data_IF_906701477361
#
_entry.id   IF_906701477361
#
_cell.length_a   1.000
_cell.length_b   1.000
_cell.length_c   1.000
_cell.angle_alpha   90.00
_cell.angle_beta   90.00
_cell.angle_gamma   90.00
#
_symmetry.space_group_name_H-M   'P 1'
#
loop_
_entity.id
_entity.type
_entity.pdbx_description
1 polymer ?
#
# COMPACT_ATOMS: atom_id res chain seq x y z
N UNK A 1 -20.29 16.66 -7.14
CA UNK A 1 -19.60 15.76 -6.58
C UNK A 1 -19.41 16.36 -4.74
N UNK A 2 -20.26 16.29 -3.73
CA UNK A 2 -19.86 16.83 -2.63
C UNK A 2 -18.20 16.86 -2.58
N UNK A 3 -17.58 18.26 -1.88
CA UNK A 3 -16.40 18.10 -1.15
C UNK A 3 -16.13 17.66 -0.04
N UNK A 4 -15.19 16.67 -0.44
CA UNK A 4 -14.93 15.83 1.23
C UNK A 4 -13.96 16.49 1.85
N UNK A 5 -14.71 17.00 3.11
CA UNK A 5 -14.11 18.06 4.11
C UNK A 5 -12.73 17.43 4.80
N UNK A 6 -11.31 17.79 5.19
CA UNK A 6 -10.27 17.26 5.61
C UNK A 6 -10.50 17.03 6.91
N UNK A 7 -11.29 17.00 7.43
CA UNK A 7 -11.62 16.83 8.94
C UNK A 7 -12.89 15.38 9.11
N UNK A 8 -12.61 14.31 9.87
CA UNK A 8 -13.91 13.36 9.98
C UNK A 8 -13.52 12.30 9.24
N UNK A 9 -12.43 11.07 9.01
CA UNK A 9 -12.00 10.07 8.84
C UNK A 9 -11.37 9.49 10.06
N UNK A 10 -11.87 10.30 11.13
CA UNK A 10 -11.34 9.49 12.67
C UNK A 10 -12.62 8.80 13.12
N UNK A 11 -11.89 6.76 12.34
CA UNK A 11 -12.90 6.50 12.76
C UNK A 11 -12.39 6.09 14.36
N UNK A 12 -13.81 6.06 15.05
CA UNK A 12 -13.87 5.27 16.65
C UNK A 12 -13.33 3.98 16.27
N UNK A 13 -11.66 3.58 16.16
CA UNK A 13 -11.28 2.29 16.07
C UNK A 13 -10.82 2.35 14.45
N UNK A 14 -9.84 3.39 14.32
CA UNK A 14 -9.12 3.35 12.76
C UNK A 14 -8.25 1.92 12.46
N UNK A 15 -8.10 1.42 11.52
CA UNK A 15 -7.84 0.20 11.31
C UNK A 15 -6.00 0.70 10.89
N UNK A 16 -5.24 0.28 12.23
CA UNK A 16 -3.89 0.62 12.42
C UNK A 16 -3.18 -0.17 11.53
N UNK A 17 -3.24 -1.31 10.72
CA UNK A 17 -2.88 -2.18 10.31
C UNK A 17 -3.59 -1.86 8.86
N UNK A 18 -2.85 -2.21 7.37
CA UNK A 18 -2.59 -2.32 6.82
C UNK A 18 -2.48 -3.47 5.81
N UNK A 19 -2.97 -4.43 4.99
CA UNK A 19 -2.80 -5.59 4.71
C UNK A 19 -2.83 -5.92 3.10
N UNK A 20 -1.60 -5.57 2.20
CA UNK A 20 -1.88 -5.44 0.37
C UNK A 20 -1.64 -7.03 0.71
N UNK A 21 -2.65 -7.35 -0.22
CA UNK A 21 -2.73 -8.75 -0.85
C UNK A 21 -2.58 -9.37 -2.15
N UNK A 22 -1.48 -9.83 -2.43
CA UNK A 22 -0.95 -10.32 -4.00
C UNK A 22 -1.85 -11.12 -4.20
N UNK A 23 -0.60 -12.14 -5.29
CA UNK A 23 -1.17 -13.77 -5.72
C UNK A 23 -1.10 -14.46 -4.22
N UNK A 24 -2.30 -15.06 -3.80
CA UNK A 24 -2.28 -16.37 -3.42
C UNK A 24 -3.11 -15.62 -1.81
N UNK A 25 -3.12 -14.66 -1.55
CA UNK A 25 -4.22 -14.33 -0.09
C UNK A 25 -4.87 -13.36 -0.62
N UNK A 26 -6.06 -13.53 -1.00
CA UNK A 26 -7.82 -13.57 -1.60
C UNK A 26 -8.42 -13.31 -0.82
N UNK A 27 -8.64 -14.17 0.43
CA UNK A 27 -9.55 -14.22 1.32
C UNK A 27 -8.83 -14.33 2.32
N UNK A 28 -8.94 -13.88 3.35
CA UNK A 28 -8.90 -14.67 5.10
C UNK A 28 -10.07 -14.95 5.49
N UNK A 29 -10.38 -16.27 5.41
CA UNK A 29 -11.64 -16.83 6.06
C UNK A 29 -11.89 -16.56 7.67
N UNK A 30 -10.73 -16.72 8.21
CA UNK A 30 -10.82 -16.31 9.73
C UNK A 30 -10.96 -14.66 10.35
N UNK A 31 -11.55 -14.27 9.09
CA UNK A 31 -11.68 -12.33 9.46
C UNK A 31 -13.29 -12.35 9.10
N UNK A 32 -13.60 -11.49 10.50
CA UNK A 32 -15.13 -10.88 10.24
C UNK A 32 -15.19 -9.67 9.26
N UNK A 33 -15.79 -9.73 8.30
CA UNK A 33 -15.85 -8.47 7.54
C UNK A 33 -16.76 -7.49 8.48
N UNK A 34 -16.35 -6.49 8.70
CA UNK A 34 -17.39 -5.35 9.68
C UNK A 34 -17.70 -4.53 8.35
N UNK A 35 -17.70 -3.80 7.04
CA UNK A 35 -17.34 -3.37 6.52
C UNK A 35 -16.71 -2.91 5.08
N UNK A 36 -17.13 -2.37 4.08
CA UNK A 36 -15.98 -2.08 2.99
C UNK A 36 -15.95 -0.60 2.56
N UNK A 37 -15.03 -0.08 2.23
CA UNK A 37 -14.64 1.75 1.84
C UNK A 37 -13.97 1.71 0.85
N UNK A 38 -14.76 3.03 -0.17
CA UNK A 38 -14.00 3.15 -1.39
C UNK A 38 -13.76 4.42 -1.18
N UNK A 39 -12.67 5.35 -0.63
CA UNK A 39 -11.79 6.30 -0.64
C UNK A 39 -11.21 6.75 -2.41
N UNK A 40 -11.78 7.88 -2.61
CA UNK A 40 -11.57 8.78 -3.65
C UNK A 40 -10.22 9.27 -3.21
N UNK A 41 -9.06 9.32 -3.82
CA UNK A 41 -7.78 9.40 -3.51
C UNK A 41 -7.57 10.83 -4.67
N UNK A 42 -6.78 11.97 -4.55
CA UNK A 42 -6.10 12.18 -5.33
C UNK A 42 -5.53 12.47 -6.84
N UNK A 43 -4.80 10.70 -6.66
CA UNK A 43 -4.07 10.07 -7.37
C UNK A 43 -5.09 8.54 -8.06
N UNK A 44 -6.33 8.61 -7.79
CA UNK A 44 -7.46 8.20 -8.67
C UNK A 44 -8.14 6.99 -7.25
N UNK A 45 -9.01 6.02 -7.81
CA UNK A 45 -9.39 5.12 -6.84
C UNK A 45 -8.50 4.12 -7.00
N UNK A 46 -8.37 3.41 -6.21
CA UNK A 46 -7.18 2.30 -5.12
C UNK A 46 -7.78 0.47 -6.35
N UNK A 47 -6.80 -0.29 -6.51
CA UNK A 47 -7.64 -1.40 -6.91
C UNK A 47 -8.64 -2.46 -6.56
N UNK A 48 -8.74 -2.34 -5.33
CA UNK A 48 -10.02 -2.74 -5.02
C UNK A 48 -10.90 -1.40 -3.59
N UNK A 49 -12.18 -1.84 -3.75
CA UNK A 49 -12.48 -1.20 -2.19
C UNK A 49 -11.81 -1.99 -1.45
N UNK A 50 -11.76 -1.12 -0.08
CA UNK A 50 -10.84 -2.02 1.04
C UNK A 50 -11.78 -2.38 1.98
N UNK A 51 -11.53 -3.50 2.17
CA UNK A 51 -12.12 -4.29 3.22
C UNK A 51 -11.65 -4.14 4.72
N UNK A 52 -12.62 -3.42 5.86
CA UNK A 52 -12.09 -3.05 7.11
C UNK A 52 -12.95 -4.43 7.82
N UNK A 53 -12.13 -5.54 8.37
CA UNK A 53 -11.95 -6.38 8.89
C UNK A 53 -11.50 -6.43 10.51
N UNK A 54 -12.60 -7.19 11.04
CA UNK A 54 -12.44 -8.03 12.73
C UNK A 54 -11.29 -9.16 12.81
N UNK A 55 -10.61 -9.11 13.25
CA UNK A 55 -9.30 -10.41 13.77
C UNK A 55 -10.06 -10.71 15.21
N UNK A 56 -9.99 -11.75 15.63
CA UNK A 56 -10.00 -12.07 16.95
C UNK A 56 -8.90 -12.61 17.39
N UNK A 57 -8.02 -11.57 18.33
CA UNK A 57 -7.06 -12.48 18.82
C UNK A 57 -7.26 -12.69 20.66
N UNK A 58 -5.98 -13.77 21.36
CA UNK A 58 -6.48 -13.39 22.92
C UNK A 58 -6.69 -12.61 23.50
N UNK A 59 -6.43 -10.88 23.24
CA UNK A 59 -6.57 -10.06 23.78
C UNK A 59 -7.88 -8.94 23.32
N UNK A 60 -8.64 -9.37 22.66
CA UNK A 60 -9.54 -9.20 22.08
C UNK A 60 -9.50 -8.77 20.70
N UNK A 61 -10.83 -8.34 19.93
CA UNK A 61 -10.77 -8.26 19.15
C UNK A 61 -10.29 -6.90 18.10
N UNK A 62 -9.74 -7.14 16.96
CA UNK A 62 -8.53 -6.14 16.43
C UNK A 62 -9.21 -5.74 14.87
N UNK A 63 -9.28 -4.47 14.63
CA UNK A 63 -9.73 -3.98 13.42
C UNK A 63 -8.04 -3.96 12.31
N UNK A 64 -8.33 -4.17 11.01
CA UNK A 64 -7.25 -4.11 10.26
C UNK A 64 -7.93 -3.83 8.60
N UNK A 65 -7.31 -3.76 7.77
CA UNK A 65 -7.88 -2.77 6.73
C UNK A 65 -7.34 -3.94 5.36
N UNK A 66 -7.73 -4.54 4.81
CA UNK A 66 -7.23 -5.32 3.61
C UNK A 66 -7.60 -4.61 2.19
N UNK A 67 -6.54 -4.68 1.22
CA UNK A 67 -6.49 -3.98 -0.18
C UNK A 67 -6.15 -5.43 -1.01
N UNK A 68 -6.77 -5.83 -2.09
CA UNK A 68 -6.31 -6.43 -3.06
C UNK A 68 -5.55 -6.01 -4.35
N UNK A 69 -4.33 -6.12 -4.16
CA UNK A 69 -3.47 -5.37 -5.19
C UNK A 69 -3.54 -5.28 -6.55
N UNK A 70 -4.14 -6.38 -7.11
CA UNK A 70 -4.20 -7.06 -8.50
C UNK A 70 -6.26 -6.81 -9.01
N UNK A 71 -6.58 -6.17 -7.75
CA UNK A 71 -8.39 -6.02 -7.89
C UNK A 71 -8.70 -7.87 -7.18
N UNK A 72 -10.04 -7.62 -6.80
CA UNK A 72 -10.48 -8.78 -6.57
C UNK A 72 -10.59 -10.05 -7.17
N UNK A 73 -10.51 -10.03 -8.53
CA UNK A 73 -10.77 -10.49 -9.82
C UNK A 73 -9.41 -11.07 -10.62
N UNK A 74 -8.30 -10.43 -9.70
CA UNK A 74 -6.59 -10.69 -10.11
C UNK A 74 -6.23 -9.87 -11.93
N UNK A 75 -7.40 -8.74 -11.96
CA UNK A 75 -7.60 -8.60 -13.32
C UNK A 75 -6.67 -7.03 -13.46
N UNK A 76 -5.70 -6.64 -12.71
CA UNK A 76 -5.07 -5.63 -12.61
C UNK A 76 -3.25 -6.00 -13.11
N UNK A 77 -2.77 -5.68 -14.45
CA UNK A 77 -1.72 -6.58 -14.03
C UNK A 77 -0.32 -5.05 -13.26
N UNK A 78 0.72 -6.34 -13.20
CA UNK A 78 1.64 -5.43 -12.06
C UNK A 78 2.17 -3.88 -12.47
N UNK A 79 2.10 -3.75 -13.60
CA UNK A 79 2.36 -2.14 -14.11
C UNK A 79 1.29 -1.07 -14.43
N UNK A 80 -0.22 -1.65 -14.30
CA UNK A 80 -1.62 -0.98 -14.18
C UNK A 80 -1.62 -0.41 -12.84
N UNK A 81 -1.17 -1.37 -11.67
CA UNK A 81 -1.66 -0.96 -9.96
C UNK A 81 -1.58 0.15 -9.97
N UNK A 82 -2.58 0.81 -9.53
CA UNK A 82 -2.38 2.46 -9.13
C UNK A 82 -2.09 2.04 -7.52
N UNK A 83 -0.65 2.11 -7.19
CA UNK A 83 0.32 2.07 -6.19
C UNK A 83 -0.09 3.22 -5.58
N UNK A 84 -0.25 4.68 -5.76
CA UNK A 84 -0.43 5.78 -5.41
C UNK A 84 -1.82 5.64 -4.58
N UNK A 85 -2.88 5.58 -5.12
CA UNK A 85 -4.04 5.63 -4.63
C UNK A 85 -4.14 4.28 -3.93
N UNK A 86 -3.19 3.59 -4.05
CA UNK A 86 -3.64 2.42 -2.39
C UNK A 86 -3.26 2.50 -1.43
N UNK A 87 -2.28 3.44 -1.51
CA UNK A 87 -1.11 3.65 -0.21
C UNK A 87 -2.06 4.91 0.10
N UNK A 88 -2.20 5.73 -0.75
CA UNK A 88 -2.74 6.88 -0.16
C UNK A 88 -4.28 6.56 0.61
N UNK A 89 -4.97 5.55 -0.14
CA UNK A 89 -6.40 5.81 0.41
C UNK A 89 -6.05 4.54 1.57
N UNK A 90 -5.30 4.02 1.78
CA UNK A 90 -4.77 3.21 3.21
C UNK A 90 -4.25 4.43 4.45
N UNK A 91 -3.74 4.91 3.85
CA UNK A 91 -3.26 6.28 4.96
C UNK A 91 -4.26 7.13 5.19
N UNK A 92 -5.04 7.77 4.46
CA UNK A 92 -6.15 8.14 5.00
C UNK A 92 -7.52 7.56 5.86
N UNK A 93 -7.56 6.49 5.47
CA UNK A 93 -8.74 5.43 6.93
C UNK A 93 -7.61 5.28 7.80
N UNK A 94 -6.94 5.69 8.05
CA UNK A 94 -5.94 5.70 9.19
C UNK A 94 -4.65 4.72 9.79
N UNK A 95 -4.08 3.87 9.14
CA UNK A 95 -3.31 2.92 8.87
C UNK A 95 -1.63 3.36 8.80
N UNK A 96 -1.10 2.64 10.04
CA UNK A 96 0.08 3.30 10.21
C UNK A 96 0.89 2.47 9.88
N UNK A 97 1.06 1.21 9.59
CA UNK A 97 1.83 -0.22 9.28
C UNK A 97 1.10 -0.79 8.18
N UNK A 98 1.80 -1.28 7.40
CA UNK A 98 1.45 -1.86 6.17
C UNK A 98 2.32 -3.01 5.91
N UNK A 99 1.52 -4.48 6.12
CA UNK A 99 2.21 -5.93 5.80
C UNK A 99 2.04 -6.34 4.27
N UNK A 100 2.78 -6.02 3.38
CA UNK A 100 2.33 -6.64 2.09
C UNK A 100 2.67 -7.89 2.07
N UNK A 101 2.00 -8.62 1.21
CA UNK A 101 2.25 -10.14 0.64
C UNK A 101 2.86 -10.13 -0.65
N UNK A 102 3.49 -11.36 -0.97
CA UNK A 102 3.93 -11.58 -2.52
C UNK A 102 4.39 -12.53 -2.76
N UNK A 103 3.99 -12.97 -4.08
CA UNK A 103 4.87 -14.28 -4.47
C UNK A 103 5.74 -14.21 -5.36
N UNK A 104 6.93 -14.78 -4.82
CA UNK A 104 8.86 -14.15 -5.88
C UNK A 104 8.92 -15.67 -6.33
N UNK A 105 9.79 -15.19 -7.60
CA UNK A 105 10.59 -16.36 -8.10
C UNK A 105 12.32 -16.39 -7.04
N UNK A 106 12.54 -17.33 -6.93
CA UNK A 106 13.78 -18.05 -6.26
C UNK A 106 15.05 -17.51 -7.06
N UNK A 107 16.03 -16.42 -6.72
CA UNK A 107 16.96 -16.33 -7.40
C UNK A 107 17.96 -17.43 -6.91
N UNK A 108 17.78 -18.40 -5.72
CA UNK A 108 19.43 -18.91 -4.84
C UNK A 108 18.61 -19.96 -4.82
N UNK A 109 19.51 -21.00 -4.80
CA UNK A 109 19.45 -22.35 -4.47
C UNK A 109 18.89 -22.22 -3.12
N UNK A 110 19.06 -21.87 -2.03
CA UNK A 110 18.71 -22.47 -0.72
C UNK A 110 17.36 -21.50 -0.26
N UNK A 111 16.62 -21.09 -1.25
CA UNK A 111 15.13 -19.91 -1.41
C UNK A 111 14.33 -21.45 -1.59
N UNK A 112 13.96 -21.68 -1.68
CA UNK A 112 12.71 -23.32 -2.13
C UNK A 112 11.62 -22.64 -2.16
N UNK A 113 10.77 -23.01 -3.76
CA UNK A 113 9.22 -23.10 -3.68
C UNK A 113 8.74 -23.66 -2.30
N UNK A 114 7.95 -22.60 -1.76
CA UNK A 114 7.65 -22.97 0.02
C UNK A 114 7.96 -22.06 0.63
N UNK A 115 8.90 -21.98 0.62
CA UNK A 115 9.85 -21.01 1.69
C UNK A 115 9.65 -19.63 2.19
N UNK A 116 9.42 -19.06 2.92
CA UNK A 116 8.77 -17.32 3.61
C UNK A 116 10.38 -16.37 3.69
N UNK A 117 10.25 -15.50 2.94
CA UNK A 117 11.18 -14.70 3.11
C UNK A 117 10.79 -13.21 3.59
N UNK A 118 11.04 -12.56 4.67
CA UNK A 118 11.18 -11.14 4.56
C UNK A 118 12.42 -10.50 4.31
N UNK A 119 12.57 -10.08 2.76
CA UNK A 119 13.42 -8.92 2.70
C UNK A 119 13.67 -7.78 3.53
N UNK A 120 14.66 -7.16 3.41
CA UNK A 120 15.32 -6.08 3.99
C UNK A 120 15.84 -4.75 3.24
N UNK A 121 16.24 -5.71 1.65
CA UNK A 121 16.78 -5.10 0.60
C UNK A 121 15.99 -4.91 -1.05
N UNK A 122 16.22 -4.12 -1.66
CA UNK A 122 15.38 -3.99 -3.10
C UNK A 122 16.07 -3.32 -4.20
N UNK A 123 15.94 -4.01 -5.45
CA UNK A 123 17.01 -3.70 -6.64
C UNK A 123 15.72 -2.86 -7.67
N UNK A 124 15.67 -2.02 -7.91
CA UNK A 124 14.73 -1.72 -8.80
C UNK A 124 15.00 -2.03 -10.31
N UNK A 125 14.30 -2.67 -10.60
CA UNK A 125 13.80 -2.75 -12.72
C UNK A 125 12.91 -2.95 -12.83
N UNK A 126 12.33 -1.51 -12.04
CA UNK A 126 11.09 -1.25 -13.05
C UNK A 126 11.27 -0.22 -13.95
N UNK A 127 10.53 0.55 -15.44
CA UNK A 127 10.89 1.01 -16.57
C UNK A 127 10.28 2.20 -16.61
N UNK A 128 10.25 2.98 -15.21
CA UNK A 128 9.33 3.88 -14.71
C UNK A 128 8.24 4.02 -15.04
N UNK A 129 7.59 3.28 -16.32
CA UNK A 129 6.04 3.55 -16.72
C UNK A 129 4.80 3.52 -15.54
N UNK A 130 5.47 3.20 -14.27
CA UNK A 130 4.42 3.23 -13.05
C UNK A 130 5.15 4.51 -12.20
N UNK A 131 4.46 5.66 -11.75
CA UNK A 131 4.19 6.49 -11.42
C UNK A 131 4.88 6.51 -9.55
N UNK A 132 6.11 6.72 -9.37
CA UNK A 132 6.48 6.04 -8.30
C UNK A 132 6.92 6.50 -7.49
N UNK A 133 6.51 8.20 -7.05
CA UNK A 133 5.97 9.17 -5.88
C UNK A 133 4.99 10.23 -5.86
N UNK A 134 5.02 10.43 -4.94
CA UNK A 134 4.11 11.91 -4.91
C UNK A 134 4.24 13.02 -4.82
N UNK A 135 5.46 13.32 -5.05
CA UNK A 135 6.31 14.70 -5.31
C UNK A 135 6.53 14.81 -6.90
N UNK A 136 5.33 14.48 -7.77
CA UNK A 136 5.83 14.63 -9.07
C UNK A 136 5.35 15.88 -9.87
N UNK A 137 5.35 16.94 -9.17
CA UNK A 137 4.92 18.61 -9.42
C UNK A 137 6.10 19.50 -9.40
N UNK A 138 5.79 20.38 -7.82
CA UNK A 138 6.39 21.34 -8.33
C UNK A 138 7.17 21.28 -6.39
N UNK A 139 6.57 20.68 -6.00
CA UNK A 139 6.77 19.69 -4.68
C UNK A 139 8.27 19.43 -4.80
N UNK A 140 9.36 19.50 -4.26
CA UNK A 140 10.33 18.60 -4.61
C UNK A 140 10.43 18.05 -3.02
N UNK A 141 10.83 16.68 -3.23
CA UNK A 141 10.59 15.41 -2.17
C UNK A 141 11.75 14.26 -2.42
N UNK A 142 12.76 14.37 -1.43
CA UNK A 142 13.75 12.91 -1.83
C UNK A 142 13.75 11.79 -0.18
N UNK A 143 12.73 11.54 -0.44
CA UNK A 143 12.50 10.65 0.69
C UNK A 143 13.71 9.81 1.07
N UNK A 144 13.75 9.45 2.31
CA UNK A 144 15.27 8.53 2.47
C UNK A 144 14.40 7.42 2.19
N UNK A 145 15.68 6.62 1.66
CA UNK A 145 15.18 5.33 0.93
C UNK A 145 15.89 3.88 1.30
N UNK A 146 17.58 4.17 1.32
CA UNK A 146 18.83 3.39 2.07
C UNK A 146 17.84 1.56 2.71
N UNK A 147 17.18 2.16 3.46
CA UNK A 147 16.30 0.90 4.19
C UNK A 147 15.23 0.86 3.85
N UNK A 148 14.66 -0.19 2.28
CA UNK A 148 13.32 0.00 1.72
C UNK A 148 12.18 -0.44 2.68
N UNK A 149 12.39 -1.10 3.51
CA UNK A 149 11.17 -1.92 4.41
C UNK A 149 11.74 -0.95 5.88
N UNK A 150 10.38 -0.93 6.53
CA UNK A 150 11.04 -0.37 7.82
C UNK A 150 11.41 -1.21 8.89
N UNK A 151 12.77 -0.84 9.23
CA UNK A 151 13.24 -1.92 9.92
C UNK A 151 12.86 -2.71 11.63
N UNK A 152 12.00 -1.40 12.27
CA UNK A 152 11.63 -1.64 13.38
C UNK A 152 10.14 -2.83 13.11
N UNK A 153 9.50 -2.56 12.37
CA UNK A 153 8.49 -3.37 11.74
C UNK A 153 8.97 -4.56 11.18
N UNK A 154 9.97 -4.86 10.32
CA UNK A 154 10.70 -6.01 10.10
C UNK A 154 11.18 -6.74 11.32
N UNK A 155 12.08 -6.23 11.94
CA UNK A 155 12.44 -7.14 13.70
C UNK A 155 11.55 -7.70 14.59
N UNK A 156 10.15 -6.40 14.45
CA UNK A 156 8.95 -7.40 14.90
C UNK A 156 8.55 -8.38 14.23
N UNK A 157 8.21 -8.27 13.50
CA UNK A 157 7.56 -9.68 12.48
C UNK A 157 8.04 -10.89 12.13
N UNK A 158 9.40 -10.98 12.19
CA UNK A 158 10.29 -12.01 12.07
C UNK A 158 9.84 -13.50 12.90
N UNK A 159 10.27 -12.52 14.38
CA UNK A 159 9.92 -13.53 15.37
C UNK A 159 8.32 -14.53 15.14
N UNK A 160 7.53 -13.68 14.91
CA UNK A 160 5.87 -14.11 14.89
C UNK A 160 5.78 -14.82 13.57
N UNK A 161 6.71 -14.37 12.53
CA UNK A 161 6.79 -15.68 11.10
C UNK A 161 7.26 -16.64 11.83
N UNK A 162 8.60 -16.38 12.52
CA UNK A 162 8.70 -18.00 12.34
C UNK A 162 8.07 -19.04 13.22
N UNK A 163 7.85 -18.41 14.66
CA UNK A 163 7.04 -19.28 15.37
C UNK A 163 5.42 -19.50 14.85
N UNK A 164 4.82 -19.19 13.88
CA UNK A 164 3.88 -19.57 13.01
C UNK A 164 4.25 -20.66 11.95
N UNK A 165 5.54 -20.85 11.37
CA UNK A 165 5.68 -21.67 10.83
C UNK A 165 6.41 -22.89 11.97
N UNK A 166 6.96 -23.04 12.54
CA UNK A 166 6.67 -23.98 13.50
C UNK A 166 5.83 -24.71 14.37
N UNK A 167 4.46 -23.76 14.55
CA UNK A 167 3.34 -24.15 14.91
C UNK A 167 2.46 -24.64 13.79
N UNK A 168 2.81 -24.25 12.71
CA UNK A 168 1.67 -24.67 11.40
C UNK A 168 2.05 -26.30 11.52
N UNK A 169 0.66 -27.31 11.63
CA UNK A 169 0.57 -28.37 11.91
C UNK A 169 0.24 -29.43 10.39
N UNK A 170 -0.38 -28.23 9.84
CA UNK A 170 -0.53 -28.98 8.31
C UNK A 170 0.46 -28.98 7.30
N UNK A 171 1.57 -29.69 7.54
CA UNK A 171 2.87 -29.32 6.90
C UNK A 171 2.27 -30.77 6.32
N UNK A 172 2.28 -30.83 4.79
CA UNK A 172 1.94 -32.36 4.29
C UNK A 172 3.04 -32.74 4.40
N UNK A 173 4.71 -32.51 4.28
CA UNK A 173 5.75 -33.33 4.71
C UNK A 173 6.27 -32.64 5.54
N UNK A 174 7.57 -33.46 6.66
CA UNK A 174 7.91 -33.09 7.30
C UNK A 174 9.28 -32.71 7.43
N UNK A 175 9.76 -32.99 5.71
CA UNK A 175 11.18 -32.87 5.48
C UNK A 175 11.21 -31.54 4.49
N UNK A 176 9.86 -31.09 4.31
CA UNK A 176 9.75 -30.24 3.69
C UNK A 176 8.56 -28.52 4.04
N UNK A 177 9.23 -29.02 5.41
CA UNK A 177 8.93 -27.73 6.03
C UNK A 177 9.61 -26.46 5.63
N UNK A 178 8.46 -25.05 5.23
CA UNK A 178 8.78 -23.76 4.83
C UNK A 178 9.87 -23.14 5.64
N UNK A 179 11.55 -22.91 5.31
CA UNK A 179 11.77 -21.79 6.03
C UNK A 179 12.03 -20.82 6.17
N UNK A 180 12.49 -20.22 7.16
CA UNK A 180 12.25 -18.87 7.04
C UNK A 180 13.66 -17.86 6.41
N UNK A 181 13.76 -17.08 5.81
CA UNK A 181 14.95 -16.50 5.29
C UNK A 181 14.33 -14.92 5.59
N UNK A 182 15.57 -14.10 6.11
CA UNK A 182 15.79 -13.03 6.24
C UNK A 182 16.98 -12.18 5.81
N UNK A 183 17.16 -10.97 5.60
CA UNK A 183 18.76 -9.84 5.02
C UNK A 183 18.52 -11.02 3.52
N UNK A 184 17.67 -10.60 2.66
CA UNK A 184 17.43 -10.86 1.30
C UNK A 184 17.08 -9.63 0.33
N UNK A 185 17.54 -9.74 -1.07
CA UNK A 185 17.50 -8.32 -1.88
C UNK A 185 16.52 -9.29 -2.82
N UNK A 186 15.02 -8.10 -2.77
CA UNK A 186 14.48 -8.44 -3.87
C UNK A 186 14.35 -7.60 -5.02
N UNK A 187 14.82 -7.98 -6.19
CA UNK A 187 14.54 -7.82 -7.38
C UNK A 187 13.04 -7.45 -7.96
N UNK A 188 12.79 -6.06 -8.39
CA UNK A 188 11.30 -5.64 -8.93
C UNK A 188 11.70 -5.43 -10.14
N UNK A 189 10.79 -6.31 -11.49
CA UNK A 189 11.03 -6.21 -12.43
C UNK A 189 9.52 -5.35 -13.03
N UNK A 190 9.58 -5.04 -14.12
CA UNK A 190 8.93 -4.55 -15.09
C UNK A 190 7.31 -5.45 -14.96
N UNK A 191 7.36 -6.58 -15.40
CA UNK A 191 6.62 -8.02 -16.06
C UNK A 191 6.10 -6.90 -17.36
N UNK A 192 5.22 -7.44 -17.94
CA UNK A 192 4.32 -8.64 -17.18
C UNK A 192 5.06 -10.06 -18.02
N UNK A 193 5.91 -10.23 -18.51
CA UNK A 193 6.42 -11.70 -18.91
C UNK A 193 7.70 -11.46 -17.46
N UNK A 194 7.59 -13.09 -17.97
CA UNK A 194 9.00 -13.46 -16.71
C UNK A 194 10.22 -13.04 -17.53
N UNK A 195 11.03 -13.42 -16.72
CA UNK A 195 12.64 -13.22 -17.09
C UNK A 195 12.90 -14.48 -18.14
N UNK A 196 13.71 -13.44 -18.90
CA UNK A 196 14.41 -14.43 -19.86
C UNK A 196 15.99 -15.25 -18.72
N UNK A 197 16.68 -16.13 -19.32
CA UNK A 197 17.71 -16.99 -18.34
C UNK A 197 18.67 -15.89 -18.12
N UNK A 198 19.03 -15.07 -19.27
CA UNK A 198 19.97 -14.09 -19.37
C UNK A 198 19.80 -13.43 -17.94
N UNK A 199 18.45 -12.59 -17.96
CA UNK A 199 18.40 -11.80 -17.16
C UNK A 199 18.21 -12.16 -15.81
N UNK A 200 17.97 -13.36 -14.76
CA UNK A 200 18.41 -13.97 -13.88
C UNK A 200 19.22 -14.20 -13.65
N UNK A 201 20.18 -15.12 -14.13
CA UNK A 201 21.47 -14.91 -14.19
C UNK A 201 22.47 -13.66 -13.66
N UNK A 202 21.90 -12.21 -14.79
CA UNK A 202 22.30 -11.57 -14.07
C UNK A 202 21.75 -10.48 -12.91
N UNK A 203 20.65 -10.86 -12.50
CA UNK A 203 20.09 -10.77 -11.04
C UNK A 203 20.59 -11.29 -9.42
N UNK A 204 20.90 -12.47 -9.89
CA UNK A 204 22.05 -13.23 -9.23
C UNK A 204 23.18 -12.58 -9.12
N UNK A 205 23.85 -12.14 -10.25
CA UNK A 205 25.41 -11.52 -10.19
C UNK A 205 25.34 -10.10 -9.31
N UNK A 206 24.34 -9.60 -9.48
CA UNK A 206 24.26 -8.21 -8.84
C UNK A 206 23.92 -8.25 -6.97
N UNK A 207 23.72 -9.61 -6.92
CA UNK A 207 23.10 -9.65 -5.49
C UNK A 207 21.99 -10.28 -5.43
N UNK A 208 21.11 -9.81 -6.19
CA UNK A 208 19.57 -10.32 -5.82
C UNK A 208 19.58 -11.59 -5.31
N UNK A 209 18.39 -11.56 -4.45
CA UNK A 209 18.06 -13.49 -3.79
C UNK A 209 16.62 -14.05 -4.24
N UNK A 210 15.54 -13.14 -4.56
CA UNK A 210 14.00 -13.11 -5.01
C UNK A 210 14.10 -11.96 -6.14
N UNK A 211 12.35 -12.13 -6.77
CA UNK A 211 12.46 -11.54 -7.79
C UNK A 211 10.85 -11.38 -7.75
N UNK A 212 10.55 -10.25 -7.82
CA UNK A 212 8.94 -10.03 -8.05
C UNK A 212 8.39 -8.56 -9.50
N UNK A 213 7.18 -8.33 -9.11
CA UNK A 213 7.07 -6.81 -10.02
C UNK A 213 5.71 -6.55 -9.15
N UNK A 214 5.86 -6.61 -7.83
CA UNK A 214 4.93 -5.55 -6.63
C UNK A 214 5.41 -4.88 -5.70
N UNK A 215 6.74 -5.31 -5.00
CA UNK A 215 7.29 -4.41 -3.75
C UNK A 215 7.77 -2.79 -4.43
N UNK A 216 7.52 -2.71 -6.07
CA UNK A 216 7.50 -1.37 -6.11
C UNK A 216 6.87 -0.67 -7.49
N UNK A 217 6.44 0.26 -6.73
CA UNK A 217 6.85 1.52 -6.01
C UNK A 217 5.95 1.33 -4.76
N UNK A 218 5.37 0.59 -4.50
CA UNK A 218 4.63 0.40 -3.22
C UNK A 218 5.58 0.77 -2.08
N UNK A 219 6.93 0.32 -1.59
CA UNK A 219 7.71 0.62 -0.77
C UNK A 219 8.11 1.85 -1.11
N UNK A 220 8.19 2.67 -1.86
CA UNK A 220 9.09 4.14 -1.89
C UNK A 220 7.54 4.88 -1.30
N UNK A 221 6.11 4.48 -1.95
CA UNK A 221 4.80 5.36 -1.40
C UNK A 221 4.92 5.47 -0.19
N UNK A 222 5.12 4.00 0.42
CA UNK A 222 4.84 3.85 1.95
C UNK A 222 5.85 4.88 2.26
N UNK A 223 6.35 4.60 2.16
CA UNK A 223 7.81 6.00 2.78
C UNK A 223 7.54 7.11 2.70
N UNK A 224 7.38 7.56 1.37
CA UNK A 224 6.76 9.00 1.53
C UNK A 224 5.23 9.65 2.32
N UNK A 225 4.54 8.45 2.31
CA UNK A 225 2.94 8.33 3.09
C UNK A 225 3.79 8.17 4.77
N UNK A 226 5.16 8.28 5.00
CA UNK A 226 5.16 7.88 6.57
C UNK A 226 4.41 6.55 6.96
N UNK A 227 4.32 5.25 6.22
CA UNK A 227 3.77 4.72 6.92
C UNK A 227 5.11 3.45 6.90
N UNK A 228 4.76 2.79 8.24
CA UNK A 228 6.27 1.50 8.29
C UNK A 228 5.07 0.59 7.15
N UNK A 229 6.44 -0.09 6.51
CA UNK A 229 6.25 -0.83 5.54
C UNK A 229 7.24 -2.13 5.78
N UNK A 230 6.10 -3.46 5.31
CA UNK A 230 7.24 -4.71 5.14
C UNK A 230 6.84 -5.18 4.09
N UNK A 231 7.59 -6.34 3.71
CA UNK A 231 6.97 -7.14 2.87
C UNK A 231 7.56 -9.03 3.66
N UNK A 232 5.79 -9.96 3.24
CA UNK A 232 6.17 -11.42 3.99
C UNK A 232 5.69 -12.06 1.74
N UNK A 233 6.96 -12.54 1.95
CA UNK A 233 6.75 -12.85 0.38
C UNK A 233 7.01 -14.80 0.34
N UNK A 234 6.61 -14.95 -0.45
CA UNK A 234 6.30 -16.49 -0.51
C UNK A 234 7.14 -16.79 -1.74
N UNK A 235 8.13 -18.19 -1.48
CA UNK A 235 8.75 -18.21 -2.69
C UNK A 235 7.84 -19.49 -3.70
N UNK A 236 7.70 -19.03 -4.94
CA UNK A 236 7.09 -20.18 -6.05
C UNK A 236 7.52 -20.85 -6.67
N UNK A 237 8.40 -20.40 -7.15
CA UNK A 237 9.36 -21.18 -8.05
C UNK A 237 11.20 -20.55 -8.04
N UNK A 238 11.89 -21.25 -9.07
CA UNK A 238 13.59 -20.67 -9.00
C UNK A 238 13.72 -19.67 -10.78
N UNK A 239 12.31 -18.51 -10.79
CA UNK A 239 12.49 -18.08 -11.98
C UNK A 239 13.02 -18.80 -12.88
N UNK A 240 14.15 -18.37 -13.92
CA UNK A 240 14.68 -18.88 -15.04
C UNK A 240 15.81 -19.71 -15.24
N UNK A 241 16.54 -19.32 -14.13
CA UNK A 241 18.20 -19.15 -13.93
C UNK A 241 18.80 -20.92 -14.18
N UNK A 242 17.72 -22.25 -13.59
CA UNK A 242 18.09 -23.17 -13.33
C UNK A 242 18.18 -23.63 -15.23
N UNK A 243 19.20 -23.84 -15.53
CA UNK A 243 18.95 -25.13 -17.17
C UNK A 243 18.51 -25.69 -17.41
N UNK A 244 18.86 -26.97 -16.06
CA UNK A 244 18.40 -28.34 -16.15
C UNK A 244 16.79 -28.27 -15.97
N UNK A 245 16.23 -27.48 -15.60
CA UNK A 245 14.54 -27.31 -15.12
C UNK A 245 13.96 -26.47 -16.42
N UNK A 246 12.62 -26.62 -16.61
CA UNK A 246 11.44 -25.92 -17.50
C UNK A 246 11.43 -24.33 -16.52
N UNK A 247 11.27 -23.21 -17.44
CA UNK A 247 11.37 -21.94 -17.18
C UNK A 247 10.15 -21.64 -16.40
N UNK A 248 9.84 -21.07 -15.50
CA UNK A 248 8.40 -20.78 -14.96
C UNK A 248 7.32 -20.53 -15.57
N UNK A 249 5.91 -20.73 -14.94
CA UNK A 249 4.85 -20.90 -15.61
C UNK A 249 3.51 -20.64 -14.34
N UNK A 250 3.01 -19.70 -14.91
CA UNK A 250 1.35 -19.72 -14.18
C UNK A 250 1.00 -20.84 -13.46
N UNK A 251 1.19 -21.63 -14.28
CA UNK A 251 0.53 -22.88 -13.34
C UNK A 251 1.63 -23.26 -11.73
N UNK A 252 2.62 -23.35 -12.26
CA UNK A 252 3.51 -23.37 -11.39
C UNK A 252 3.30 -22.57 -9.65
N UNK A 253 3.30 -21.44 -10.34
CA UNK A 253 3.07 -20.40 -9.36
C UNK A 253 2.05 -20.62 -8.58
N UNK A 254 0.81 -21.14 -8.94
CA UNK A 254 -0.57 -21.14 -8.39
C UNK A 254 -0.54 -22.33 -8.01
N UNK A 255 0.21 -23.44 -7.74
CA UNK A 255 0.16 -24.64 -7.61
C UNK A 255 1.06 -24.44 -6.12
N UNK A 256 1.92 -23.67 -6.01
CA UNK A 256 2.82 -23.46 -4.72
C UNK A 256 2.03 -22.55 -4.03
N UNK A 257 1.04 -21.54 -4.41
CA UNK A 257 0.29 -20.69 -4.08
C UNK A 257 -0.91 -21.02 -2.91
N UNK A 258 -1.68 -22.28 -3.77
CA UNK A 258 -2.59 -23.90 -2.85
C UNK A 258 -2.23 -23.74 -2.03
N UNK A 259 -0.86 -24.39 -2.16
CA UNK A 259 -0.46 -25.52 -1.40
C UNK A 259 0.34 -24.43 0.18
N UNK A 260 0.47 -23.39 -0.09
CA UNK A 260 0.90 -22.70 0.76
C UNK A 260 0.14 -21.55 1.60
N UNK A 261 -1.46 -21.31 0.88
CA UNK A 261 -2.95 -21.01 1.09
C UNK A 261 -2.85 -21.38 2.63
N UNK A 262 -2.80 -21.96 3.20
CA UNK A 262 -3.48 -22.13 4.77
C UNK A 262 -2.18 -21.89 5.38
N UNK A 263 -0.63 -22.15 5.16
CA UNK A 263 -0.19 -21.30 6.15
C UNK A 263 0.16 -19.86 5.99
N UNK A 264 0.38 -18.98 4.66
CA UNK A 264 -0.24 -18.15 4.43
C UNK A 264 -1.53 -17.21 5.36
N UNK A 265 -1.79 -18.38 5.23
CA UNK A 265 -3.33 -17.70 6.36
C UNK A 265 -2.87 -17.24 7.63
N UNK A 266 -2.64 -18.72 8.23
CA UNK A 266 -2.01 -19.42 9.18
C UNK A 266 -0.55 -17.73 10.07
N UNK A 267 0.33 -17.43 9.21
CA UNK A 267 1.33 -16.31 9.45
C UNK A 267 0.38 -14.94 9.42
N UNK A 268 -0.39 -14.71 9.12
CA UNK A 268 -1.06 -13.43 8.43
C UNK A 268 -1.88 -13.24 9.81
N UNK A 269 -2.85 -14.12 10.19
CA UNK A 269 -3.31 -14.20 11.50
C UNK A 269 -2.51 -14.09 12.71
N UNK A 270 -1.45 -14.76 12.53
CA UNK A 270 -0.30 -14.82 13.66
C UNK A 270 0.61 -13.40 13.82
N UNK A 271 0.71 -12.47 12.89
CA UNK A 271 1.39 -11.49 12.74
C UNK A 271 0.44 -10.05 13.23
N UNK A 272 -0.41 -10.47 12.43
CA UNK A 272 -1.87 -8.78 12.58
C UNK A 272 -2.00 -8.93 13.91
N UNK A 273 -2.07 -9.44 14.66
CA UNK A 273 -3.00 -9.51 16.19
C UNK A 273 -2.00 -8.54 16.69
N UNK A 274 -0.72 -8.99 16.77
CA UNK A 274 1.11 -8.95 17.30
C UNK A 274 0.87 -7.42 16.60
N UNK A 275 1.10 -6.76 15.69
CA UNK A 275 1.46 -5.94 15.01
C UNK A 275 0.68 -4.95 15.37
N UNK A 276 -0.74 -5.39 15.71
CA UNK A 276 -1.89 -4.38 16.01
C UNK A 276 -1.44 -3.83 17.31
N UNK A 277 -1.07 -4.38 18.35
CA UNK A 277 -0.77 -4.09 19.62
C UNK A 277 0.59 -3.72 19.84
N UNK A 278 1.00 -3.73 18.96
CA UNK A 278 2.59 -2.61 19.05
C UNK A 278 2.70 -1.82 18.47
N UNK A 279 1.75 -1.25 17.04
CA UNK A 279 1.09 -0.11 16.81
C UNK A 279 0.44 1.19 17.87
N UNK A 280 -0.17 0.17 18.49
CA UNK A 280 -1.13 0.84 19.49
C UNK A 280 -0.55 1.35 20.64
N UNK A 281 0.56 0.30 21.16
CA UNK A 281 1.63 0.74 22.24
C UNK A 281 2.37 1.73 21.75
N UNK A 282 2.86 2.00 21.01
CA UNK A 282 3.47 2.58 20.75
C UNK A 282 5.25 2.01 20.55
N UNK A 283 5.15 0.61 20.59
CA UNK A 283 6.38 -0.12 20.22
C UNK A 283 6.86 0.08 18.91
N UNK A 284 5.69 -0.09 17.83
CA UNK A 284 6.01 0.64 16.46
C UNK A 284 5.64 1.74 16.04
N UNK A 285 6.50 2.96 16.48
CA UNK A 285 6.32 4.04 16.06
C UNK A 285 5.83 4.67 15.00
N UNK A 286 6.38 3.78 13.66
CA UNK A 286 6.01 4.21 12.69
C UNK A 286 7.16 5.17 12.00
N UNK A 287 7.05 5.80 10.53
CA UNK A 287 8.00 6.60 9.56
C UNK A 287 7.29 8.11 9.95
N UNK A 288 6.61 8.21 10.70
CA UNK A 288 5.45 9.79 11.19
C UNK A 288 6.63 10.68 11.56
N UNK A 289 6.85 11.78 10.84
CA UNK A 289 7.75 13.02 11.53
C UNK A 289 8.76 12.89 9.87
N UNK A 290 9.05 11.77 9.26
CA UNK A 290 10.28 11.49 8.17
C UNK A 290 10.13 12.10 7.44
N UNK A 291 9.44 12.50 6.46
CA UNK A 291 9.53 13.77 5.18
C UNK A 291 9.90 14.87 6.02
N UNK A 292 9.82 15.37 7.43
CA UNK A 292 10.34 16.71 7.05
C UNK A 292 11.77 16.86 6.89
N UNK A 293 12.44 15.64 6.94
CA UNK A 293 13.83 16.16 6.09
C UNK A 293 14.33 15.51 4.98
N UNK A 294 13.14 15.56 4.08
CA UNK A 294 12.93 15.14 2.60
C UNK A 294 12.23 16.34 1.77
N UNK A 295 11.87 16.97 2.35
CA UNK A 295 11.01 18.32 1.66
C UNK A 295 12.23 19.22 1.50
N UNK A 296 12.31 19.55 -0.03
CA UNK A 296 13.30 20.67 -0.58
C UNK A 296 12.71 22.07 -0.97
N UNK A 297 11.42 22.12 -1.55
CA UNK A 297 10.77 23.31 -1.98
C UNK A 297 10.33 24.35 -0.83
N UNK A 298 10.53 25.56 -0.34
CA UNK A 298 9.89 26.11 0.45
C UNK A 298 8.27 26.06 0.09
N UNK A 299 7.52 26.08 1.07
CA UNK A 299 5.97 25.77 0.73
C UNK A 299 5.58 27.11 -0.05
N UNK A 300 5.96 28.61 0.04
CA UNK A 300 5.77 29.38 -0.18
C UNK A 300 5.33 30.03 -1.85
N UNK A 301 6.42 28.58 -2.66
CA UNK A 301 6.97 28.76 -3.93
C UNK A 301 5.99 27.67 -4.59
N UNK A 302 5.21 26.64 -3.66
CA UNK A 302 4.51 26.03 -3.93
C UNK A 302 2.59 25.80 -4.24
N UNK A 303 2.28 25.63 -5.39
CA UNK A 303 0.84 25.87 -5.63
C UNK A 303 0.08 25.53 -4.52
N UNK A 304 -1.35 26.25 -4.28
CA UNK A 304 -2.19 25.70 -3.74
C UNK A 304 -2.86 24.45 -3.83
N UNK A 305 -2.85 23.95 -4.93
CA UNK A 305 -3.81 22.94 -5.56
C UNK A 305 -2.46 21.57 -5.32
N UNK A 306 -1.55 21.98 -5.06
CA UNK A 306 -0.27 21.02 -5.17
C UNK A 306 -0.65 20.93 -3.30
N UNK A 307 0.05 21.99 -2.26
CA UNK A 307 -0.22 21.74 -1.17
C UNK A 307 -1.76 21.15 -0.56
N UNK A 308 -2.60 21.33 -0.85
CA UNK A 308 -4.03 20.84 -1.03
C UNK A 308 -3.57 18.94 -1.62
N UNK A 309 -3.31 18.78 -2.55
CA UNK A 309 -2.88 17.22 -3.29
C UNK A 309 -2.47 17.26 -1.95
N UNK A 310 -1.22 17.25 -1.53
CA UNK A 310 -0.41 16.82 -0.37
C UNK A 310 -0.55 16.24 0.74
N UNK A 311 -1.60 17.90 1.20
CA UNK A 311 -2.37 17.73 2.26
C UNK A 311 -2.96 16.12 2.51
N UNK A 312 -3.66 15.97 1.53
CA UNK A 312 -4.44 14.28 1.69
C UNK A 312 -3.50 13.16 2.48
N UNK A 313 -1.99 13.02 2.17
CA UNK A 313 -1.03 12.33 2.34
C UNK A 313 -0.07 12.91 4.06
N UNK A 314 0.00 14.00 3.67
CA UNK A 314 0.94 14.64 4.32
C UNK A 314 0.56 15.52 5.53
N UNK A 315 -0.84 15.71 6.29
CA UNK A 315 -1.66 16.75 6.79
C UNK A 315 -0.84 17.60 7.57
N UNK A 316 0.46 17.12 8.55
CA UNK A 316 0.85 17.67 9.86
C UNK A 316 1.86 18.79 9.48
N UNK A 317 2.03 18.36 7.61
CA UNK A 317 2.98 19.53 6.73
C UNK A 317 2.28 20.57 6.53
N UNK A 318 1.55 20.30 5.31
CA UNK A 318 0.73 21.16 4.47
C UNK A 318 -0.72 21.75 4.93
N UNK A 319 -1.29 21.09 5.67
CA UNK A 319 -2.61 21.88 6.00
C UNK A 319 -3.53 22.39 5.11
N UNK A 320 -3.37 22.10 3.65
CA UNK A 320 -3.91 23.19 2.93
C UNK A 320 -5.39 22.89 3.01
N UNK A 321 -6.04 23.91 3.01
CA UNK A 321 -7.82 23.79 2.47
C UNK A 321 -8.06 23.89 0.76
N UNK A 322 -9.08 22.78 0.40
CA UNK A 322 -9.42 22.76 -0.83
C UNK A 322 -9.62 24.28 -1.52
N UNK A 323 -8.55 24.99 -2.41
CA UNK A 323 -8.99 25.90 -3.02
C UNK A 323 -9.87 26.21 -3.81
N UNK A 324 -10.63 24.73 -4.85
CA UNK A 324 -11.89 25.20 -5.51
C UNK A 324 -13.26 25.36 -4.50
N UNK A 325 -13.06 24.82 -3.08
CA UNK A 325 -14.42 25.50 -1.95
C UNK A 325 -14.03 26.93 -1.79
N UNK A 326 -12.34 27.82 -1.56
CA UNK A 326 -12.53 28.97 -1.81
C UNK A 326 -13.06 29.58 -2.54
N UNK A 327 -13.04 29.16 -4.24
CA UNK A 327 -13.33 30.10 -5.01
C UNK A 327 -14.85 29.92 -4.98
N UNK A 328 -15.42 28.76 -4.72
CA UNK A 328 -17.34 28.81 -4.41
C UNK A 328 -17.50 29.48 -3.85
N UNK A 329 -17.07 29.24 -2.22
CA UNK A 329 -16.94 30.92 -1.12
C UNK A 329 -17.31 32.06 -1.79
N UNK A 330 -15.84 32.54 -2.40
CA UNK A 330 -15.87 33.71 -2.99
C UNK A 330 -17.18 33.88 -3.90
N UNK A 331 -17.27 32.95 -5.05
CA UNK A 331 -18.17 33.33 -5.71
C UNK A 331 -19.84 33.10 -5.58
N UNK A 332 -20.25 32.39 -4.48
CA UNK A 332 -21.40 32.86 -3.57
C UNK A 332 -21.35 34.12 -2.97
N UNK A 333 -20.39 34.57 -2.05
CA UNK A 333 -20.32 35.91 -1.48
C UNK A 333 -20.36 37.16 -2.63
N UNK A 334 -20.03 36.98 -4.10
CA UNK A 334 -19.98 38.03 -4.67
C UNK A 334 -21.90 38.04 -5.17
N UNK A 335 -22.57 36.74 -5.43
CA UNK A 335 -23.60 36.48 -5.73
C UNK A 335 -24.72 37.06 -5.16
N UNK A 336 -24.64 36.74 -3.52
CA UNK A 336 -25.28 37.61 -2.51
C UNK A 336 -25.40 39.14 -1.93
N UNK A 337 -23.97 39.51 -2.49
CA UNK A 337 -23.37 40.89 -2.55
C UNK A 337 -24.39 41.71 -4.08
N UNK A 338 -24.49 40.95 -4.77
CA UNK A 338 -25.18 41.68 -6.34
C UNK A 338 -26.63 41.13 -6.08
N UNK A 339 -26.84 40.51 -5.16
CA UNK A 339 -28.61 40.33 -4.93
C UNK A 339 -29.08 41.59 -3.81
N UNK A 340 -28.11 42.27 -2.86
CA UNK A 340 -29.02 42.68 -2.02
C UNK A 340 -28.59 44.14 -2.69
N UNK A 341 -28.38 44.33 -3.43
CA UNK A 341 -28.13 45.86 -4.69
C UNK A 341 -29.20 45.60 -5.65
N UNK A 342 -30.60 45.02 -5.64
CA UNK A 342 -31.22 44.60 -6.85
C UNK A 342 -32.52 45.33 -6.05
N UNK A 343 -32.59 46.47 -5.33
CA UNK A 343 -33.42 46.96 -4.80
C UNK A 343 -34.56 47.47 -6.08
N UNK A 344 -35.59 46.33 -6.60
CA UNK A 344 -36.42 46.76 -7.97
C UNK A 344 -37.53 47.97 -7.89
N UNK A 345 -36.73 48.97 -8.37
CA UNK A 345 -37.62 49.91 -8.72
C UNK A 345 -38.94 49.85 -9.05
N UNK A 346 -40.00 50.63 -8.31
CA UNK A 346 -41.35 50.69 -8.87
C UNK A 346 -41.65 50.87 -10.30
N UNK A 347 -42.28 49.46 -10.74
CA UNK A 347 -43.00 50.15 -12.26
C UNK A 347 -44.59 50.75 -12.00
N UNK A 348 -44.03 52.05 -13.02
CA UNK A 348 -45.27 52.67 -12.75
C UNK A 348 -46.42 51.94 -13.76
N UNK A 349 -47.47 51.88 -12.92
CA UNK A 349 -48.83 51.61 -13.99
C UNK A 349 -49.46 52.56 -14.83
N UNK A 350 -49.58 52.06 -16.07
CA UNK A 350 -50.38 53.14 -17.00
C UNK A 350 -52.11 52.97 -16.52
N UNK A 351 -52.09 54.52 -16.62
CA UNK A 351 -53.67 54.62 -16.24
C UNK A 351 -54.41 55.02 -17.91
N UNK A 352 -55.10 53.73 -18.45
CA UNK A 352 -56.02 54.22 -19.41
C UNK A 352 -57.69 54.83 -19.32
N UNK A 353 -57.58 55.78 -19.50
CA UNK A 353 -59.20 56.58 -20.19
C UNK A 353 -59.01 56.96 -21.15
N UNK A 354 -60.03 56.61 -22.65
CA UNK A 354 -60.58 56.82 -23.14
C UNK A 354 -60.03 55.72 -25.00
#
# INVERSE_FOLDING_TARGET
MPSVSPSHYTMDNAPLIGVIGGSGLYKLDNLEIVKTVNPVTPWGPPSSPITIASLSTPEGPVTLAFLARHGPHHNIPPSNVPSRANIAALKRIGVKAIVAFSAVGSLREEIRPGDIIVPDQIIDRTKGVRPSTYFDRTMVGHAMFGEPFDVQLREFIVPHVKEAINTFKGHINPSDEPRLHTKKTVVVMEGPQFSTRAESNMYRLWGGDIINMSALPEAKLAREAELSYALVATSTDYDAWRVDAAPVTVEEVMKTLRTNAELSKHITASILGAVHTAVKSGQIQGQTGQMQYSLMTPHKEVGAEELHRLTYLLPNYFNYPDPAAERRSRSRARIDVDMDDYTGGEEHAPRGRQ
#
